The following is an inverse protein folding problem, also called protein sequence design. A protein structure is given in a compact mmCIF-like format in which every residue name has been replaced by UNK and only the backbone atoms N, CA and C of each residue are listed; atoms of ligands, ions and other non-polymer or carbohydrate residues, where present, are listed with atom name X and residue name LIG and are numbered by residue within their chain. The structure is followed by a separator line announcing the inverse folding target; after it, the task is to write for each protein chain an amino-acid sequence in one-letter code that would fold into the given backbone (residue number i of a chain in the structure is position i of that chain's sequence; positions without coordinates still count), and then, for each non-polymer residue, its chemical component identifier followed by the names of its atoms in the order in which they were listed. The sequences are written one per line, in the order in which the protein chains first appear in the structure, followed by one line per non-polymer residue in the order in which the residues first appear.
data_IF_728576770922
#
_entry.id   IF_728576770922
#
_cell.length_a   1.000
_cell.length_b   1.000
_cell.length_c   1.000
_cell.angle_alpha   90.00
_cell.angle_beta   90.00
_cell.angle_gamma   90.00
#
_symmetry.space_group_name_H-M   'P 1'
#
loop_
_entity.id
_entity.type
_entity.pdbx_description
1 polymer ?
#
# COMPACT_ATOMS: atom_id res chain seq x y z
N UNK A 1 27.90 -1.95 2.67
CA UNK A 1 27.11 -1.93 1.83
C UNK A 1 26.72 -3.20 1.01
N UNK A 2 26.09 -3.81 1.54
CA UNK A 2 25.76 -6.04 1.29
C UNK A 2 24.47 -5.93 0.56
N UNK A 3 25.18 -6.83 -0.25
CA UNK A 3 23.72 -7.58 -1.27
C UNK A 3 22.55 -7.82 -0.81
N UNK A 4 21.88 -7.58 0.29
CA UNK A 4 20.91 -7.79 0.89
C UNK A 4 20.04 -6.58 0.52
N UNK A 5 20.65 -5.34 0.61
CA UNK A 5 20.44 -3.78 0.68
C UNK A 5 19.81 -3.98 -0.95
N UNK A 6 21.01 -4.30 -2.09
CA UNK A 6 20.72 -4.17 -3.50
C UNK A 6 19.87 -5.10 -3.97
N UNK A 7 19.68 -6.47 -3.58
CA UNK A 7 18.74 -7.12 -3.75
C UNK A 7 17.44 -6.56 -3.00
N UNK A 8 17.43 -6.15 -2.20
CA UNK A 8 15.94 -5.06 -1.93
C UNK A 8 15.49 -4.27 -2.86
N UNK A 9 16.43 -3.15 -2.59
CA UNK A 9 16.57 -2.09 -3.83
C UNK A 9 16.32 -2.78 -5.45
N UNK A 10 16.83 -3.65 -5.72
CA UNK A 10 16.63 -4.17 -7.23
C UNK A 10 15.34 -4.44 -7.37
N UNK A 11 14.54 -5.58 -6.22
CA UNK A 11 13.26 -6.05 -6.50
C UNK A 11 12.51 -4.90 -6.35
N UNK A 12 12.68 -4.07 -5.41
CA UNK A 12 11.64 -2.60 -5.70
C UNK A 12 12.14 -1.95 -6.73
N UNK A 13 13.04 -1.74 -7.81
CA UNK A 13 12.75 -1.16 -8.71
C UNK A 13 12.22 -1.93 -9.97
N UNK A 14 12.35 -3.50 -10.04
CA UNK A 14 11.75 -4.18 -10.83
C UNK A 14 9.83 -4.47 -10.60
N UNK A 15 9.50 -4.27 -9.17
CA UNK A 15 8.40 -3.72 -8.94
C UNK A 15 7.56 -2.55 -9.55
N UNK A 16 8.64 -1.63 -9.62
CA UNK A 16 8.04 -0.37 -9.77
C UNK A 16 8.07 -0.05 -11.24
N UNK A 17 8.92 -1.07 -11.64
CA UNK A 17 9.25 -1.20 -13.15
C UNK A 17 7.78 -2.14 -13.60
N UNK A 18 7.27 -2.65 -13.14
CA UNK A 18 5.91 -3.50 -13.56
C UNK A 18 5.11 -2.79 -13.42
N UNK A 19 4.46 -1.81 -12.21
CA UNK A 19 4.02 -0.90 -11.63
C UNK A 19 3.90 0.20 -12.67
N UNK A 20 4.79 0.67 -13.45
CA UNK A 20 4.72 1.83 -14.54
C UNK A 20 3.98 1.22 -15.64
N UNK A 21 3.91 0.14 -16.10
CA UNK A 21 2.84 0.16 -17.08
C UNK A 21 1.39 -0.48 -17.05
N UNK A 22 1.11 0.24 -16.06
CA UNK A 22 -0.23 0.49 -15.34
C UNK A 22 -0.93 1.64 -15.11
N UNK A 23 -0.34 2.83 -14.86
CA UNK A 23 -0.58 4.00 -15.16
C UNK A 23 -0.68 4.37 -16.16
N UNK A 24 -2.05 5.09 -16.48
CA UNK A 24 -2.67 5.76 -17.51
C UNK A 24 -2.12 7.30 -17.93
N UNK A 25 -1.87 7.55 -18.95
CA UNK A 25 -1.56 9.46 -19.34
C UNK A 25 -1.69 10.12 -18.23
N UNK A 26 -0.47 11.06 -18.15
CA UNK A 26 -0.27 11.57 -17.15
C UNK A 26 -0.99 11.17 -15.00
N UNK A 27 -0.79 10.22 -14.95
CA UNK A 27 -0.98 9.37 -13.79
C UNK A 27 0.65 9.02 -13.65
N UNK A 28 1.29 10.05 -12.22
CA UNK A 28 2.65 9.85 -11.85
C UNK A 28 2.09 9.42 -10.41
N UNK A 29 3.32 8.81 -9.85
CA UNK A 29 3.83 8.46 -8.75
C UNK A 29 4.52 9.14 -7.81
N UNK A 30 3.80 8.96 -6.69
CA UNK A 30 3.79 10.61 -5.68
C UNK A 30 4.62 9.92 -4.44
N UNK A 31 4.11 9.04 -3.93
CA UNK A 31 4.81 8.29 -2.75
C UNK A 31 4.31 7.06 -2.62
N UNK A 32 5.23 6.25 -2.40
CA UNK A 32 5.42 4.59 -2.32
C UNK A 32 6.02 4.25 -1.32
N UNK A 33 4.99 3.29 -0.61
CA UNK A 33 5.33 2.41 0.83
C UNK A 33 5.57 0.82 0.51
N UNK A 34 6.41 -0.06 0.93
CA UNK A 34 6.49 -1.41 1.34
C UNK A 34 6.29 -2.26 2.69
N UNK A 35 4.90 -2.98 2.22
CA UNK A 35 4.99 -3.08 3.60
C UNK A 35 4.54 -4.77 3.51
N UNK A 36 5.58 -5.30 4.35
CA UNK A 36 5.87 -6.25 4.46
C UNK A 36 6.19 -7.14 3.15
N UNK A 37 5.17 -8.11 1.91
CA UNK A 37 5.51 -8.37 1.01
C UNK A 37 4.70 -7.14 -0.06
N UNK A 38 3.70 -6.54 0.53
CA UNK A 38 3.14 -5.53 -0.47
C UNK A 38 3.55 -4.06 -0.48
N UNK A 39 2.64 -3.64 -1.79
CA UNK A 39 3.18 -2.43 -1.95
C UNK A 39 2.34 -1.27 -1.78
N UNK A 40 2.06 -0.41 -1.25
CA UNK A 40 0.80 1.07 -1.27
C UNK A 40 1.42 2.35 -2.50
N UNK A 41 0.91 2.26 -3.36
CA UNK A 41 1.85 3.13 -4.28
C UNK A 41 0.06 4.40 -4.34
N UNK A 42 0.78 5.31 -4.47
CA UNK A 42 0.09 6.71 -4.19
C UNK A 42 0.25 7.19 -5.73
N UNK A 43 -0.83 7.72 -6.40
CA UNK A 43 -0.43 8.29 -7.52
C UNK A 43 -1.19 9.49 -7.44
N UNK A 44 -0.98 10.46 -8.26
CA UNK A 44 -2.06 11.62 -8.24
C UNK A 44 -3.44 11.70 -8.59
N UNK A 45 -3.96 10.31 -8.83
CA UNK A 45 -5.19 9.66 -9.09
C UNK A 45 -6.03 8.55 -8.07
N UNK A 46 -5.34 7.71 -7.35
CA UNK A 46 -5.72 6.53 -7.10
C UNK A 46 -4.71 5.67 -6.03
N UNK A 47 -4.58 5.02 -5.12
CA UNK A 47 -4.02 4.41 -4.58
C UNK A 47 -4.00 3.00 -5.49
N UNK A 48 -2.86 2.52 -5.53
CA UNK A 48 -2.51 1.39 -6.03
C UNK A 48 -2.10 0.48 -5.05
N UNK A 49 -2.68 -0.65 -4.40
CA UNK A 49 -2.73 -1.61 -3.63
C UNK A 49 -1.70 -3.22 -4.61
N UNK A 50 -0.21 -3.14 -4.51
CA UNK A 50 0.16 -4.23 -5.11
C UNK A 50 0.28 -5.59 -3.86
N UNK A 51 -0.51 -6.22 -4.36
CA UNK A 51 -0.74 -7.77 -3.28
C UNK A 51 0.45 -8.82 -4.04
N UNK A 52 1.61 -9.44 -3.06
CA UNK A 52 2.27 -10.42 -3.38
C UNK A 52 1.53 -11.74 -2.64
N UNK A 53 1.34 -12.70 -3.80
CA UNK A 53 0.13 -13.58 -3.16
C UNK A 53 1.43 -15.34 -3.31
N UNK A 54 0.64 -15.78 -2.10
CA UNK A 54 1.63 -17.16 -2.21
C UNK A 54 2.48 -17.60 -1.95
N UNK A 55 3.22 -18.62 -1.52
CA UNK A 55 4.76 -19.10 -1.15
C UNK A 55 6.12 -18.37 -1.77
N UNK A 56 5.48 -18.42 -3.08
CA UNK A 56 6.34 -18.05 -4.38
C UNK A 56 6.26 -16.86 -4.41
N UNK A 57 5.53 -16.49 -3.93
CA UNK A 57 5.20 -14.70 -4.95
C UNK A 57 5.28 -14.04 -5.94
N UNK A 58 4.80 -15.43 -7.14
CA UNK A 58 4.95 -15.45 -8.42
C UNK A 58 2.98 -14.26 -8.90
N UNK A 59 2.11 -14.63 -8.02
CA UNK A 59 0.90 -14.61 -8.14
C UNK A 59 0.81 -12.88 -7.13
N UNK A 60 0.78 -11.69 -8.40
CA UNK A 60 0.66 -10.65 -7.95
C UNK A 60 -0.93 -10.21 -8.85
N UNK A 61 -1.61 -9.29 -7.21
CA UNK A 61 -2.59 -8.63 -7.66
C UNK A 61 -2.19 -7.77 -7.25
N UNK A 62 -3.06 -6.65 -8.68
CA UNK A 62 -2.95 -4.87 -8.53
C UNK A 62 -3.99 -4.60 -8.59
N UNK A 63 -4.62 -3.97 -7.26
CA UNK A 63 -5.97 -3.03 -7.05
C UNK A 63 -5.40 -1.34 -6.97
N UNK A 64 -6.61 -1.18 -8.29
CA UNK A 64 -6.76 0.81 -8.42
C UNK A 64 -7.90 0.86 -7.65
N UNK A 65 -7.68 1.82 -6.15
CA UNK A 65 -8.66 2.10 -5.65
C UNK A 65 -8.88 4.01 -5.73
N UNK A 66 -9.33 4.21 -7.02
CA UNK A 66 -9.49 5.62 -7.13
C UNK A 66 -10.10 6.46 -5.55
N UNK A 67 -9.06 7.80 -5.22
CA UNK A 67 -9.31 7.93 -4.15
C UNK A 67 -10.80 8.25 -3.27
N UNK A 68 -11.40 9.03 -4.12
CA UNK A 68 -13.08 9.67 -4.10
C UNK A 68 -13.70 8.18 -3.75
N UNK A 69 -13.65 6.91 -4.18
CA UNK A 69 -14.34 5.73 -3.95
C UNK A 69 -13.62 5.06 -2.12
N UNK A 70 -12.78 5.52 -1.56
CA UNK A 70 -12.39 5.55 0.13
C UNK A 70 -13.30 6.21 0.98
N UNK A 71 -14.20 5.05 1.22
CA UNK A 71 -15.35 6.07 2.02
C UNK A 71 -15.32 6.46 3.78
N UNK A 72 -14.26 5.49 3.98
CA UNK A 72 -13.57 5.44 5.52
C UNK A 72 -11.93 4.50 5.59
N UNK A 73 -11.49 4.86 6.27
CA UNK A 73 -10.73 4.18 6.82
C UNK A 73 -9.82 4.38 8.00
N UNK A 74 -8.94 3.38 9.13
CA UNK A 74 -8.94 3.45 10.39
C UNK A 74 -7.71 2.60 10.59
N UNK A 75 -6.86 2.85 11.81
CA UNK A 75 -5.25 2.28 11.69
C UNK A 75 -6.18 1.65 13.51
N UNK A 76 -5.59 0.54 13.57
CA UNK A 76 -5.89 -0.63 15.11
C UNK A 76 -3.94 -0.72 15.24
N UNK A 77 -3.86 -0.03 16.31
CA UNK A 77 -2.37 0.33 16.71
C UNK A 77 -2.11 -1.17 17.46
N UNK A 78 -1.06 -2.25 17.56
CA UNK A 78 -0.63 -2.96 18.32
C UNK A 78 -0.58 -2.50 19.73
N UNK A 79 -1.07 -2.97 20.81
CA UNK A 79 -1.00 -3.14 21.70
C UNK A 79 0.18 -3.41 22.59
N UNK A 80 0.71 -3.78 23.89
CA UNK A 80 2.05 -3.73 24.37
C UNK A 80 2.13 -5.02 24.03
N UNK A 81 1.51 -6.06 24.08
CA UNK A 81 2.06 -7.79 23.56
C UNK A 81 1.54 -7.86 22.40
N UNK A 82 1.14 -7.02 21.07
CA UNK A 82 0.88 -7.27 19.64
C UNK A 82 2.01 -6.85 19.15
N UNK A 83 2.30 -7.30 18.30
CA UNK A 83 3.14 -6.74 17.27
C UNK A 83 2.70 -6.32 16.47
N UNK A 84 1.56 -6.52 15.71
CA UNK A 84 1.14 -6.11 14.30
C UNK A 84 0.07 -5.15 14.56
N UNK A 85 0.41 -3.96 13.83
CA UNK A 85 -0.99 -2.90 13.43
C UNK A 85 -1.84 -3.17 12.25
N UNK A 86 -2.73 -2.63 12.15
CA UNK A 86 -3.93 -3.23 11.05
C UNK A 86 -3.92 -1.89 10.66
N UNK A 87 -4.00 -1.71 9.15
CA UNK A 87 -4.42 -0.86 8.50
C UNK A 87 -6.11 -1.28 7.78
N UNK A 88 -7.01 -0.53 7.44
CA UNK A 88 -8.71 -1.35 7.44
C UNK A 88 -9.57 -0.03 6.14
N UNK A 89 -9.09 -0.45 5.21
CA UNK A 89 -9.61 0.72 4.20
C UNK A 89 -11.38 0.20 3.85
N UNK A 90 -12.23 0.86 3.83
CA UNK A 90 -13.21 0.89 3.01
C UNK A 90 -13.71 1.31 1.57
N UNK A 91 -14.24 0.75 1.22
CA UNK A 91 -14.60 0.88 -0.49
C UNK A 91 -15.87 1.08 -0.32
N UNK A 92 -16.12 2.37 -1.24
CA UNK A 92 -17.79 2.38 -1.47
C UNK A 92 -18.41 1.28 -2.67
N UNK A 93 -19.76 0.53 -2.34
CA UNK A 93 -20.05 -0.42 -3.00
C UNK A 93 -19.63 -1.68 -2.79
N UNK A 94 -18.26 -1.50 -1.90
CA UNK A 94 -18.11 -2.88 -1.50
C UNK A 94 -18.71 -3.89 0.02
N UNK A 95 -19.38 -3.10 0.41
CA UNK A 95 -20.59 -3.59 1.66
C UNK A 95 -19.52 -2.96 3.03
N UNK A 96 -19.72 -3.61 4.01
CA UNK A 96 -19.07 -3.10 5.39
C UNK A 96 -17.75 -3.88 5.52
N UNK A 97 -16.98 -4.93 4.71
CA UNK A 97 -15.70 -5.60 4.26
C UNK A 97 -14.85 -4.49 4.47
N UNK A 98 -13.80 -4.20 5.03
CA UNK A 98 -12.74 -3.54 5.03
C UNK A 98 -11.92 -4.31 3.81
N UNK A 99 -10.71 -3.76 3.02
CA UNK A 99 -9.76 -4.16 2.68
C UNK A 99 -8.46 -4.37 4.19
N UNK A 100 -8.21 -5.62 4.59
CA UNK A 100 -7.61 -5.15 5.79
C UNK A 100 -6.18 -5.66 5.25
N UNK A 101 -4.78 -4.56 6.09
CA UNK A 101 -3.79 -4.76 5.81
C UNK A 101 -2.53 -5.23 7.14
N UNK A 102 -1.88 -5.71 7.50
CA UNK A 102 -1.08 -6.05 8.42
C UNK A 102 -0.07 -5.28 8.74
N UNK A 103 0.71 -4.87 9.66
CA UNK A 103 1.90 -4.18 9.52
C UNK A 103 2.79 -4.48 10.95
N UNK A 104 4.33 -4.91 10.54
CA UNK A 104 4.98 -5.09 11.59
C UNK A 104 5.64 -3.73 12.37
N UNK A 105 6.12 -3.79 13.56
CA UNK A 105 6.38 -2.68 14.01
C UNK A 105 7.19 -1.41 13.30
N UNK A 106 7.94 -2.02 12.62
CA UNK A 106 9.10 -1.27 11.78
C UNK A 106 8.50 -0.29 10.83
N UNK A 107 7.38 -0.37 10.63
CA UNK A 107 6.82 0.86 9.67
C UNK A 107 6.17 1.70 10.66
N UNK A 108 6.57 3.50 10.42
CA UNK A 108 5.52 4.14 10.85
C UNK A 108 4.13 4.42 9.94
N UNK A 109 3.35 3.59 10.57
CA UNK A 109 2.24 3.42 10.42
C UNK A 109 1.54 4.85 10.71
N UNK A 110 1.53 5.45 11.32
CA UNK A 110 1.24 6.97 11.89
C UNK A 110 1.40 7.95 10.35
N UNK A 111 2.78 7.53 9.64
CA UNK A 111 2.91 8.13 8.45
C UNK A 111 1.89 8.00 7.15
N UNK A 112 1.96 6.28 7.08
CA UNK A 112 0.81 5.79 6.38
C UNK A 112 -0.56 6.39 6.24
N UNK A 113 -0.81 6.91 7.66
CA UNK A 113 -2.18 7.38 8.35
C UNK A 113 -2.24 8.84 7.56
N UNK A 114 -1.27 9.03 7.62
CA UNK A 114 -1.53 10.91 7.47
C UNK A 114 -1.35 11.33 5.76
N UNK A 115 -0.55 10.20 5.18
CA UNK A 115 -0.69 9.80 3.91
C UNK A 115 -1.80 9.90 2.89
N UNK A 116 -2.49 8.75 3.53
CA UNK A 116 -3.92 7.94 2.91
C UNK A 116 -4.71 9.43 3.59
N UNK A 117 -4.91 9.97 4.52
CA UNK A 117 -5.47 11.21 5.32
C UNK A 117 -5.22 12.22 3.80
N UNK A 118 -4.08 12.90 3.63
CA UNK A 118 -3.66 13.80 2.35
C UNK A 118 -4.61 13.64 0.86
N UNK A 119 -4.51 12.42 0.64
CA UNK A 119 -4.81 12.14 -0.99
C UNK A 119 -6.34 11.65 -0.74
N UNK A 120 -6.97 10.97 0.77
CA UNK A 120 -8.80 11.14 0.48
C UNK A 120 -9.18 12.04 0.53
N UNK A 121 -8.27 13.14 1.70
CA UNK A 121 -9.52 14.72 1.83
C UNK A 121 -9.40 15.69 1.34
N UNK A 122 -7.97 15.36 0.53
CA UNK A 122 -7.70 16.67 -0.45
C UNK A 122 -7.34 16.16 -2.19
N UNK A 123 -8.45 15.29 -2.54
CA UNK A 123 -8.07 14.53 -4.06
C UNK A 123 -9.47 15.55 -4.50
#
# INVERSE_FOLDING_TARGET
MDAILWIFLFSFSVQFHSTIYVLTTNEEIEKAYKVVRDLFIFTNKRLILVDVQGLTGKKIEYQSIPYKNITHFSIETAGDFDLDAELKIWISGMGAVPIEKTFNKNLNIYELQSVLAEYVLNA
#
